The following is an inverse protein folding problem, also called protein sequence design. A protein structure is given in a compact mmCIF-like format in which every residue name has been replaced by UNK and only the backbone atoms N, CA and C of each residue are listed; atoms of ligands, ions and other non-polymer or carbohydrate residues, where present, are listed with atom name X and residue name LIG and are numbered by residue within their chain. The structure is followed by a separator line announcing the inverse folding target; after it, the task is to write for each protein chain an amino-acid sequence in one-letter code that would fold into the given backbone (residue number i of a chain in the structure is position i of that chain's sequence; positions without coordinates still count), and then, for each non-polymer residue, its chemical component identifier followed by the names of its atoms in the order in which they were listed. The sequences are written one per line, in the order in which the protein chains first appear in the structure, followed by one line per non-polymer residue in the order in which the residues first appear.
data_IF_900024063717
#
_entry.id   IF_900024063717
#
_cell.length_a   1.000
_cell.length_b   1.000
_cell.length_c   1.000
_cell.angle_alpha   90.00
_cell.angle_beta   90.00
_cell.angle_gamma   90.00
#
_symmetry.space_group_name_H-M   'P 1'
#
loop_
_entity.id
_entity.type
_entity.pdbx_description
1 polymer ?
#
# COMPACT_ATOMS: atom_id res chain seq x y z
N UNK A 1 8.12 -14.62 -12.45
CA UNK A 1 8.92 -12.99 -12.04
C UNK A 1 9.76 -13.18 -11.35
N UNK A 2 11.18 -12.35 -11.61
CA UNK A 2 11.98 -12.24 -11.07
C UNK A 2 12.57 -10.78 -10.32
N UNK A 3 13.04 -11.18 -9.12
CA UNK A 3 13.46 -9.69 -8.23
C UNK A 3 14.55 -9.79 -8.40
N UNK A 4 14.83 -8.60 -9.40
CA UNK A 4 16.15 -8.05 -9.39
C UNK A 4 17.11 -7.16 -8.38
N UNK A 5 18.24 -7.11 -8.50
CA UNK A 5 18.35 -5.98 -7.53
C UNK A 5 17.70 -4.78 -7.30
N UNK A 6 16.75 -4.26 -6.87
CA UNK A 6 16.00 -2.91 -6.81
C UNK A 6 16.46 -2.23 -5.78
N UNK A 7 16.76 -0.66 -6.28
CA UNK A 7 17.23 0.30 -5.13
C UNK A 7 15.52 0.40 -4.52
N UNK A 8 15.99 0.34 -3.46
CA UNK A 8 14.91 0.81 -2.35
C UNK A 8 14.94 2.30 -1.97
N UNK A 9 13.63 2.88 -1.51
CA UNK A 9 13.49 4.64 -1.54
C UNK A 9 13.32 4.35 0.02
N UNK A 10 14.60 5.43 0.33
CA UNK A 10 14.64 6.18 2.03
C UNK A 10 14.05 6.88 2.27
N UNK A 11 14.25 8.11 1.55
CA UNK A 11 13.34 8.90 1.17
C UNK A 11 12.14 9.00 0.67
N UNK A 12 10.97 9.21 1.64
CA UNK A 12 9.86 9.05 0.56
C UNK A 12 9.95 9.93 -0.34
N UNK A 13 9.91 9.72 -1.70
CA UNK A 13 9.62 10.53 -2.79
C UNK A 13 8.97 10.11 -4.01
N UNK A 14 7.77 10.81 -3.97
CA UNK A 14 6.45 9.91 -5.00
C UNK A 14 7.10 10.21 -6.47
N UNK A 15 8.05 10.63 -6.82
CA UNK A 15 8.62 10.71 -8.49
C UNK A 15 9.92 10.18 -8.49
N UNK A 16 10.38 8.79 -7.35
CA UNK A 16 11.48 7.98 -6.92
C UNK A 16 11.67 6.69 -8.43
N UNK A 17 12.50 6.88 -8.65
CA UNK A 17 13.03 5.95 -9.95
C UNK A 17 14.01 4.73 -9.61
N UNK A 18 13.43 3.75 -9.66
CA UNK A 18 14.27 2.85 -9.25
C UNK A 18 15.62 2.18 -10.33
N UNK A 19 15.02 2.43 -11.34
CA UNK A 19 15.97 2.11 -12.32
C UNK A 19 16.50 3.20 -13.46
N UNK A 20 17.57 3.13 -13.69
CA UNK A 20 18.24 4.20 -14.52
C UNK A 20 17.76 3.89 -15.65
N UNK A 21 17.57 3.10 -16.01
CA UNK A 21 17.13 3.15 -18.02
C UNK A 21 15.73 3.96 -17.82
N UNK A 22 15.05 4.05 -16.99
CA UNK A 22 13.88 4.84 -16.85
C UNK A 22 14.13 6.35 -16.89
N UNK A 23 15.43 6.93 -16.46
CA UNK A 23 15.10 8.03 -15.64
C UNK A 23 14.97 9.42 -17.01
N UNK A 24 14.70 9.17 -17.86
CA UNK A 24 14.11 10.32 -19.15
C UNK A 24 13.19 10.47 -18.82
N UNK A 25 12.27 9.26 -18.65
CA UNK A 25 10.54 9.50 -19.49
C UNK A 25 10.29 8.92 -17.36
N UNK A 26 10.10 8.46 -16.63
CA UNK A 26 9.56 8.27 -15.06
C UNK A 26 8.56 7.49 -15.27
N UNK A 27 8.75 6.87 -16.36
CA UNK A 27 7.41 5.76 -16.24
C UNK A 27 7.07 4.69 -15.47
N UNK A 28 7.96 4.32 -14.34
CA UNK A 28 7.79 3.92 -13.47
C UNK A 28 8.17 4.10 -12.27
N UNK A 29 8.29 5.39 -12.20
CA UNK A 29 8.33 6.14 -10.72
C UNK A 29 7.40 5.77 -10.04
N UNK A 30 7.80 5.77 -8.56
CA UNK A 30 6.62 5.11 -7.53
C UNK A 30 5.17 5.33 -7.66
N UNK A 31 4.96 7.08 -7.59
CA UNK A 31 3.67 7.67 -8.16
C UNK A 31 3.12 7.02 -9.10
N UNK A 32 3.59 6.69 -10.02
CA UNK A 32 2.99 5.99 -11.89
C UNK A 32 2.80 4.72 -12.08
N UNK A 33 3.28 3.86 -10.57
CA UNK A 33 3.21 2.49 -10.38
C UNK A 33 1.86 1.94 -10.59
N UNK A 34 0.70 2.50 -10.00
CA UNK A 34 -0.83 2.13 -10.51
C UNK A 34 -1.33 2.23 -11.79
N UNK A 35 -0.80 3.30 -12.87
CA UNK A 35 -1.27 3.75 -13.64
C UNK A 35 -0.36 2.23 -14.94
N UNK A 36 0.88 2.27 -14.49
CA UNK A 36 1.81 1.12 -15.10
C UNK A 36 1.38 -0.27 -15.27
N UNK A 37 0.71 -0.44 -13.70
CA UNK A 37 0.27 -1.74 -13.49
C UNK A 37 -1.22 -2.19 -13.80
N UNK A 38 -1.86 -1.00 -14.61
CA UNK A 38 -3.21 -0.77 -15.43
C UNK A 38 -2.97 -1.35 -16.70
N UNK A 39 -1.70 -0.34 -16.87
CA UNK A 39 -1.35 -0.76 -18.28
C UNK A 39 -1.36 -1.97 -18.64
N UNK A 40 -0.18 -2.90 -17.74
CA UNK A 40 0.17 -4.14 -17.70
C UNK A 40 -0.69 -5.13 -17.93
N UNK A 41 -2.02 -4.55 -17.00
CA UNK A 41 -2.97 -5.67 -17.58
C UNK A 41 -4.06 -5.81 -18.60
N UNK A 42 -3.96 -4.53 -19.23
CA UNK A 42 -4.20 -4.27 -20.77
C UNK A 42 -3.47 -5.14 -21.65
N UNK A 43 -1.77 -5.20 -21.75
CA UNK A 43 -1.06 -5.92 -22.01
C UNK A 43 -1.29 -7.22 -21.85
N UNK A 44 -1.43 -7.76 -20.79
CA UNK A 44 -2.00 -9.09 -20.58
C UNK A 44 -3.29 -9.48 -21.39
N UNK A 45 -4.47 -8.66 -20.93
CA UNK A 45 -5.62 -8.77 -22.35
C UNK A 45 -5.35 -8.61 -23.37
N UNK A 46 -4.63 -8.22 -24.28
CA UNK A 46 -4.22 -8.48 -25.82
C UNK A 46 -3.53 -9.55 -25.82
N UNK A 47 -2.51 -10.37 -25.10
CA UNK A 47 -2.12 -11.73 -25.35
C UNK A 47 -2.84 -12.80 -24.93
N UNK A 48 -3.70 -12.56 -24.21
CA UNK A 48 -4.95 -13.61 -23.79
C UNK A 48 -5.94 -13.70 -24.71
N UNK A 49 -5.99 -12.44 -26.36
CA UNK A 49 -7.13 -12.19 -26.59
C UNK A 49 -7.10 -14.35 -27.78
N UNK A 50 -6.40 -14.90 -27.94
CA UNK A 50 -7.22 -16.36 -28.78
C UNK A 50 -7.33 -16.96 -27.61
N UNK A 51 -7.74 -16.69 -26.27
CA UNK A 51 -8.69 -17.90 -25.55
C UNK A 51 -9.53 -16.85 -25.02
N UNK A 52 -9.45 -15.60 -24.51
CA UNK A 52 -10.72 -14.87 -23.79
C UNK A 52 -10.59 -13.53 -24.68
N UNK A 53 -11.79 -13.32 -24.67
CA UNK A 53 -12.58 -11.71 -25.90
C UNK A 53 -11.91 -10.67 -25.34
N UNK A 54 -11.04 -9.81 -26.09
CA UNK A 54 -10.94 -8.79 -25.66
C UNK A 54 -11.33 -7.78 -25.15
N UNK A 55 -12.36 -7.44 -25.97
CA UNK A 55 -13.78 -6.55 -25.67
C UNK A 55 -14.19 -6.37 -23.75
N UNK A 56 -14.35 -8.23 -23.74
CA UNK A 56 -14.79 -8.21 -22.23
C UNK A 56 -13.80 -7.91 -21.32
N UNK A 57 -12.49 -8.36 -21.46
CA UNK A 57 -11.09 -8.63 -20.70
C UNK A 57 -10.83 -7.08 -20.52
N UNK A 58 -10.64 -6.08 -21.16
CA UNK A 58 -10.14 -4.79 -21.22
C UNK A 58 -11.31 -3.97 -20.60
N UNK A 59 -12.84 -4.19 -20.81
CA UNK A 59 -13.87 -3.37 -20.06
C UNK A 59 -13.76 -4.23 -18.37
N UNK A 60 -13.63 -5.21 -18.12
CA UNK A 60 -13.38 -5.35 -16.84
C UNK A 60 -12.36 -5.14 -16.24
N UNK A 61 -11.07 -4.87 -16.97
CA UNK A 61 -10.29 -4.07 -16.11
C UNK A 61 -10.08 -2.03 -16.28
N UNK A 62 -10.83 -1.83 -17.21
CA UNK A 62 -11.07 -0.18 -16.64
C UNK A 62 -11.98 0.03 -16.37
N UNK A 63 -13.49 -0.88 -15.64
CA UNK A 63 -14.19 -0.43 -14.59
C UNK A 63 -14.12 -1.23 -13.57
N UNK A 64 -12.72 -2.19 -13.05
CA UNK A 64 -12.76 -2.66 -12.23
C UNK A 64 -11.42 -1.98 -11.36
N UNK A 65 -10.49 -1.80 -12.40
CA UNK A 65 -9.45 -1.82 -11.52
C UNK A 65 -8.83 -0.72 -11.08
N UNK A 66 -9.45 0.71 -10.89
CA UNK A 66 -9.34 1.35 -9.47
C UNK A 66 -9.65 1.23 -8.45
N UNK A 67 -11.20 0.61 -8.74
CA UNK A 67 -12.20 0.76 -7.42
C UNK A 67 -11.37 -0.37 -6.76
N UNK A 68 -10.85 -1.43 -6.78
CA UNK A 68 -9.85 -2.81 -6.35
C UNK A 68 -8.33 -2.08 -6.04
N UNK A 69 -7.48 -1.43 -6.60
CA UNK A 69 -6.67 -0.69 -5.94
C UNK A 69 -6.79 -0.15 -5.13
N UNK A 70 -7.39 1.30 -5.03
CA UNK A 70 -7.65 2.08 -3.44
C UNK A 70 -8.61 1.90 -2.82
N UNK A 71 -9.43 1.02 -2.91
CA UNK A 71 -9.76 0.19 -2.02
C UNK A 71 -8.60 -0.40 -1.07
N UNK A 72 -7.98 -1.38 -1.90
CA UNK A 72 -6.71 -2.22 -1.28
C UNK A 72 -5.44 -1.37 -0.56
N UNK A 73 -5.12 -0.43 -1.36
CA UNK A 73 -4.50 1.11 -1.06
C UNK A 73 -4.55 1.69 0.01
N UNK A 74 -6.14 2.05 0.43
CA UNK A 74 -6.11 2.64 1.54
C UNK A 74 -6.40 1.79 2.67
N UNK A 75 -7.00 0.46 2.80
CA UNK A 75 -6.94 -0.60 3.40
C UNK A 75 -5.90 -0.26 4.02
N UNK A 76 -4.38 -0.78 3.28
CA UNK A 76 -3.29 -1.13 3.73
C UNK A 76 -2.81 0.35 4.43
N UNK A 77 -2.86 1.18 3.53
CA UNK A 77 -2.65 2.67 4.58
C UNK A 77 -2.93 2.86 5.48
N UNK A 78 -4.36 2.50 5.97
CA UNK A 78 -5.05 2.80 7.47
C UNK A 78 -4.78 1.78 8.54
N UNK A 79 -4.24 0.59 8.22
CA UNK A 79 -3.68 -0.76 8.73
C UNK A 79 -2.68 -0.41 9.42
N UNK A 80 -1.48 0.21 8.24
CA UNK A 80 -0.42 0.95 9.06
C UNK A 80 -0.38 2.00 9.81
N UNK A 81 -1.52 2.94 9.85
CA UNK A 81 -1.70 3.95 10.86
C UNK A 81 -2.73 3.26 11.90
N UNK A 82 -2.74 1.87 12.38
CA UNK A 82 -3.23 1.98 13.07
C UNK A 82 -5.07 2.23 13.54
N UNK A 83 -5.60 2.76 11.98
CA UNK A 83 -6.89 3.17 11.96
C UNK A 83 -8.14 1.81 12.04
N UNK A 84 -7.63 0.38 12.50
CA UNK A 84 -8.41 -0.41 12.71
C UNK A 84 -8.13 -0.89 13.70
N UNK A 85 -7.22 -0.15 14.56
CA UNK A 85 -7.13 -1.14 16.10
C UNK A 85 -7.94 -1.08 16.96
N UNK A 86 -8.75 -2.43 17.01
CA UNK A 86 -10.12 -2.37 17.71
C UNK A 86 -9.57 -3.21 19.54
N UNK A 87 -8.36 -3.78 19.54
CA UNK A 87 -8.42 -4.44 21.06
C UNK A 87 -6.93 -4.72 20.84
N UNK A 88 -5.77 -4.62 22.01
CA UNK A 88 -4.78 -5.23 22.26
C UNK A 88 -4.63 -6.88 22.33
N UNK A 89 -4.09 -7.14 21.13
CA UNK A 89 -3.87 -8.51 21.66
C UNK A 89 -3.33 -9.14 22.82
N UNK A 90 -3.36 -10.23 23.58
CA UNK A 90 -3.18 -10.28 24.81
C UNK A 90 -1.22 -11.56 24.11
N UNK A 91 -0.55 -10.97 24.36
CA UNK A 91 0.81 -12.12 24.13
C UNK A 91 0.70 -13.66 24.37
N UNK A 92 0.33 -14.83 23.93
CA UNK A 92 0.22 -15.98 24.23
C UNK A 92 -0.89 -17.02 23.25
N UNK A 93 -1.00 -16.00 21.97
CA UNK A 93 -2.31 -16.87 21.34
C UNK A 93 -1.56 -17.28 19.79
N UNK A 94 -1.46 -18.59 20.21
CA UNK A 94 -0.71 -19.47 19.00
C UNK A 94 -1.09 -19.98 18.03
N UNK A 95 -2.20 -19.20 17.77
CA UNK A 95 -2.44 -19.07 16.27
C UNK A 95 -2.02 -17.95 15.25
N UNK A 96 -1.04 -17.03 16.15
CA UNK A 96 -0.06 -15.73 14.95
C UNK A 96 1.50 -16.26 14.76
N UNK A 97 1.71 -16.33 13.83
CA UNK A 97 3.09 -16.58 13.43
C UNK A 97 3.40 -14.88 13.98
N UNK A 98 4.16 -15.05 14.50
CA UNK A 98 5.18 -13.75 15.25
C UNK A 98 6.25 -13.40 13.83
N UNK A 99 6.36 -12.57 13.56
CA UNK A 99 7.71 -12.42 12.27
C UNK A 99 8.72 -11.16 12.74
N UNK A 100 8.29 -11.00 14.85
CA UNK A 100 9.05 -10.17 15.38
C UNK A 100 8.86 -8.72 15.06
N UNK A 101 7.69 -8.71 14.71
CA UNK A 101 7.38 -6.71 14.55
C UNK A 101 6.06 -7.20 15.75
N UNK A 102 5.83 -5.78 16.70
CA UNK A 102 4.56 -5.35 17.26
C UNK A 102 3.64 -5.14 15.98
N UNK A 103 3.03 -7.02 15.80
CA UNK A 103 1.90 -6.53 15.42
C UNK A 103 0.77 -6.08 15.56
N UNK A 104 -0.01 -4.95 15.37
CA UNK A 104 -1.00 -4.72 15.65
C UNK A 104 -2.33 -5.28 14.92
N UNK A 105 -3.15 -6.48 15.33
CA UNK A 105 -3.61 -7.49 14.65
C UNK A 105 -5.08 -6.57 14.00
N UNK A 106 -4.77 -6.52 13.07
CA UNK A 106 -6.83 -5.78 12.53
C UNK A 106 -7.41 -6.31 12.57
N UNK A 107 -8.81 -6.63 13.42
CA UNK A 107 -9.97 -7.03 13.07
C UNK A 107 -10.32 -7.19 11.70
N UNK A 108 -10.35 -8.69 11.21
CA UNK A 108 -10.59 -9.60 9.79
C UNK A 108 -12.44 -8.42 9.33
N UNK A 109 -12.73 -8.43 10.34
CA UNK A 109 -14.07 -7.79 10.06
C UNK A 109 -14.03 -6.07 9.26
N UNK A 110 -13.03 -5.65 9.77
CA UNK A 110 -12.61 -4.22 9.15
C UNK A 110 -12.27 -4.25 7.55
N UNK A 111 -11.92 -5.74 7.00
CA UNK A 111 -11.38 -5.94 5.80
C UNK A 111 -12.45 -5.05 4.92
N UNK A 112 -13.78 -4.95 4.66
CA UNK A 112 -14.49 -4.45 4.03
C UNK A 112 -15.53 -2.99 4.84
N UNK A 113 -14.67 -2.46 5.68
CA UNK A 113 -15.14 -1.07 6.06
C UNK A 113 -14.62 0.14 4.94
N UNK A 114 -15.64 0.91 5.03
CA UNK A 114 -15.08 2.16 4.20
C UNK A 114 -14.86 3.14 5.31
N UNK A 115 -13.60 3.85 4.26
CA UNK A 115 -12.70 4.57 5.53
C UNK A 115 -13.80 6.22 4.80
N UNK A 116 -13.69 6.86 6.45
CA UNK A 116 -14.32 8.01 6.60
C UNK A 116 -13.60 8.99 5.80
N UNK A 117 -13.92 9.96 5.03
CA UNK A 117 -13.20 11.10 4.42
C UNK A 117 -12.03 11.77 5.41
N UNK A 118 -12.30 12.06 6.49
CA UNK A 118 -11.35 12.21 7.74
C UNK A 118 -10.19 10.99 7.49
N UNK A 119 -10.32 10.17 7.67
CA UNK A 119 -9.25 8.78 7.27
C UNK A 119 -8.25 9.01 6.27
N UNK A 120 -9.04 9.19 4.97
CA UNK A 120 -8.60 9.15 3.75
C UNK A 120 -7.71 10.53 3.86
N UNK A 121 -8.28 11.57 4.09
CA UNK A 121 -7.50 12.79 4.22
C UNK A 121 -6.12 12.55 5.52
N UNK A 122 -6.22 11.86 6.42
CA UNK A 122 -5.15 11.55 7.17
C UNK A 122 -4.57 10.90 6.55
N UNK A 123 -4.84 9.85 6.01
CA UNK A 123 -3.69 9.09 4.55
C UNK A 123 -2.94 10.29 4.24
N UNK A 124 -3.67 10.97 3.03
CA UNK A 124 -3.14 11.71 2.48
C UNK A 124 -2.22 12.46 2.89
N UNK A 125 -2.38 13.29 3.81
CA UNK A 125 -1.58 14.12 4.37
C UNK A 125 -0.32 13.66 5.04
N UNK A 126 0.00 12.57 5.66
CA UNK A 126 0.59 12.03 5.64
C UNK A 126 1.92 11.76 5.12
N UNK A 127 1.32 11.31 3.64
CA UNK A 127 1.93 11.04 2.67
C UNK A 127 2.82 12.31 1.61
N UNK A 128 2.01 13.22 1.82
CA UNK A 128 2.07 14.34 1.52
C UNK A 128 3.28 14.85 2.79
N UNK A 129 2.93 15.63 3.85
CA UNK A 129 4.39 15.80 4.84
C UNK A 129 5.64 15.09 4.41
N UNK A 130 5.49 13.64 4.24
CA UNK A 130 6.15 13.10 4.34
C UNK A 130 7.10 13.27 2.83
N UNK A 131 6.75 13.30 1.70
CA UNK A 131 7.03 13.97 0.70
C UNK A 131 8.05 15.14 0.69
N UNK A 132 7.10 16.44 1.93
CA UNK A 132 7.76 17.47 1.72
C UNK A 132 8.87 17.61 2.83
N UNK A 133 9.15 16.62 3.67
CA UNK A 133 10.50 16.56 4.79
C UNK A 133 11.16 15.34 4.50
N UNK A 134 10.86 15.20 3.22
CA UNK A 134 11.66 13.17 2.94
C UNK A 134 12.08 12.97 4.04
N UNK A 135 11.05 12.50 4.68
CA UNK A 135 11.07 11.78 6.06
C UNK A 135 11.01 10.03 5.15
N UNK A 136 12.28 9.38 6.18
CA UNK A 136 12.22 7.80 5.84
C UNK A 136 10.81 6.82 5.94
N UNK A 137 10.46 6.24 4.52
CA UNK A 137 9.45 5.68 4.53
C UNK A 137 9.03 4.59 5.72
N UNK A 138 9.82 3.49 5.65
CA UNK A 138 10.26 2.68 6.76
C UNK A 138 10.10 2.92 8.24
N UNK A 139 10.98 4.07 8.44
CA UNK A 139 11.23 4.23 9.88
C UNK A 139 9.69 5.52 10.64
N UNK A 140 9.38 6.11 9.34
CA UNK A 140 7.85 6.94 9.82
C UNK A 140 7.28 5.64 10.12
N UNK A 141 6.61 4.68 9.64
CA UNK A 141 5.85 3.76 9.99
C UNK A 141 6.42 2.43 11.07
N UNK A 142 7.17 2.72 11.30
CA UNK A 142 8.08 1.91 13.18
C UNK A 142 7.82 2.70 13.74
N UNK A 143 8.19 3.91 14.00
CA UNK A 143 7.99 5.01 14.85
C UNK A 143 6.54 5.25 15.22
N UNK A 144 5.33 5.43 14.50
CA UNK A 144 4.24 5.34 14.42
C UNK A 144 3.70 4.05 15.19
N UNK A 145 3.82 3.39 15.05
CA UNK A 145 4.02 1.88 15.78
C UNK A 145 4.71 1.92 17.13
N UNK A 146 5.32 2.49 17.43
CA UNK A 146 6.11 2.37 18.45
C UNK A 146 5.49 3.33 19.58
N UNK A 147 4.50 4.41 19.39
CA UNK A 147 3.84 5.52 19.85
C UNK A 147 2.38 5.17 20.23
N UNK A 148 2.26 4.16 19.72
CA UNK A 148 0.78 3.36 19.61
C UNK A 148 0.95 2.15 21.16
N UNK A 149 2.23 1.75 21.00
CA UNK A 149 2.72 0.89 22.40
C UNK A 149 2.21 1.34 23.69
N UNK A 150 3.25 2.61 23.57
CA UNK A 150 3.73 3.44 24.95
C UNK A 150 2.03 4.54 25.33
N UNK A 151 1.31 4.22 24.42
CA UNK A 151 0.47 4.75 25.35
C UNK A 151 -0.69 3.79 25.60
N UNK A 152 -0.53 3.09 25.42
CA UNK A 152 -1.83 1.99 26.07
C UNK A 152 -0.81 1.27 27.48
N UNK A 153 0.41 1.80 27.41
CA UNK A 153 1.30 1.14 29.09
C UNK A 153 0.66 2.40 30.14
N UNK A 154 0.83 3.50 29.52
CA UNK A 154 0.55 4.54 31.48
C UNK A 154 -0.92 4.54 31.85
N UNK A 155 -2.37 3.70 31.82
CA UNK A 155 -3.20 3.68 32.47
C UNK A 155 -3.08 2.04 33.56
#
# INVERSE_FOLDING_TARGET
IDYGPYGWMEHFDPDYICNHSDNDRGRYRYKAQPEICKWNLYKLCESLEPHVDLTFSTNFVRDNYDRFYNKTYNYKMAQKLGLFITKPVKVGDQNHIDLGTHRLVTDPSQKNRILTKKELDCIQNLTNVMAQTGSDFTDTFRILADVTSTMNSSD
#
